data_IF_044215296559
#
_entry.id   IF_044215296559
#
_cell.length_a   1.000
_cell.length_b   1.000
_cell.length_c   1.000
_cell.angle_alpha   90.00
_cell.angle_beta   90.00
_cell.angle_gamma   90.00
#
_symmetry.space_group_name_H-M   'P 1'
#
loop_
_entity.id
_entity.type
_entity.pdbx_description
1 polymer ?
#
# COMPACT_ATOMS: atom_id res chain seq x y z
N UNK A 1 34.02 -3.23 -2.42
CA UNK A 1 34.99 -4.18 -1.91
C UNK A 1 34.49 -4.31 -0.64
N UNK A 2 35.25 -5.25 -0.12
CA UNK A 2 34.75 -5.86 1.54
C UNK A 2 36.11 -6.27 1.97
N UNK A 3 36.70 -5.57 3.45
CA UNK A 3 37.63 -6.37 3.91
C UNK A 3 37.86 -7.60 4.38
N UNK A 4 37.42 -9.04 3.87
CA UNK A 4 37.35 -10.41 3.83
C UNK A 4 38.10 -11.15 3.34
N UNK A 5 39.21 -11.46 4.09
CA UNK A 5 40.66 -12.00 3.74
C UNK A 5 40.97 -13.20 4.86
N UNK A 6 41.15 -14.38 3.97
CA UNK A 6 41.56 -15.21 4.53
C UNK A 6 42.38 -16.14 3.88
N UNK A 7 44.00 -15.73 4.61
CA UNK A 7 45.33 -16.06 3.08
C UNK A 7 45.64 -17.51 3.55
N UNK A 8 45.10 -18.25 4.95
CA UNK A 8 45.50 -19.24 5.20
C UNK A 8 47.51 -19.39 6.05
N UNK A 9 48.25 -19.69 4.83
CA UNK A 9 49.59 -19.89 5.28
C UNK A 9 50.16 -19.45 4.37
N UNK A 10 49.62 -18.10 4.03
CA UNK A 10 49.55 -17.07 2.68
C UNK A 10 50.13 -15.80 2.66
N UNK A 11 50.69 -15.13 1.64
CA UNK A 11 50.29 -13.77 2.18
C UNK A 11 49.26 -12.78 0.98
N UNK A 12 49.57 -11.96 1.49
CA UNK A 12 48.10 -10.57 0.64
C UNK A 12 48.69 -10.71 -0.99
N UNK A 13 50.20 -10.73 -1.19
CA UNK A 13 50.72 -10.59 -2.21
C UNK A 13 52.03 -11.60 -2.35
N UNK A 14 52.13 -11.85 -3.46
CA UNK A 14 53.50 -12.73 -3.98
C UNK A 14 54.87 -12.27 -3.78
N UNK A 15 54.53 -10.96 -3.89
CA UNK A 15 56.51 -9.70 -3.40
C UNK A 15 56.55 -9.66 -1.71
N UNK A 16 55.19 -10.65 -1.07
CA UNK A 16 55.18 -10.37 0.41
C UNK A 16 55.52 -12.17 1.11
N UNK A 17 56.59 -11.87 1.57
CA UNK A 17 57.04 -12.87 1.78
C UNK A 17 55.38 -13.60 3.41
N UNK A 18 55.21 -14.62 2.91
CA UNK A 18 54.51 -15.44 4.56
C UNK A 18 55.07 -15.16 5.75
N UNK A 19 54.33 -14.74 6.92
CA UNK A 19 54.39 -14.30 8.42
C UNK A 19 55.04 -12.62 8.16
N UNK A 20 54.94 -12.32 9.15
CA UNK A 20 55.71 -10.91 9.93
C UNK A 20 55.24 -9.27 8.73
N UNK A 21 53.75 -10.06 8.61
CA UNK A 21 53.14 -8.34 7.26
C UNK A 21 52.44 -7.59 7.98
N UNK A 22 51.65 -6.49 7.44
CA UNK A 22 51.10 -5.53 8.42
C UNK A 22 49.96 -4.79 6.82
N UNK A 23 48.93 -4.43 7.37
CA UNK A 23 48.35 -4.15 5.65
C UNK A 23 47.20 -2.57 6.80
N UNK A 24 47.06 -1.67 6.56
CA UNK A 24 46.19 -0.54 6.59
C UNK A 24 45.50 -0.55 5.38
N UNK A 25 44.08 -0.56 5.94
CA UNK A 25 42.70 0.28 5.41
C UNK A 25 42.48 1.59 5.47
N UNK A 26 42.21 2.34 4.65
CA UNK A 26 41.39 3.81 4.81
C UNK A 26 40.55 3.99 3.87
N UNK A 27 39.51 4.82 4.06
CA UNK A 27 38.59 4.87 3.26
C UNK A 27 37.12 5.83 4.11
N UNK A 28 36.55 6.60 3.45
CA UNK A 28 35.40 7.07 3.83
C UNK A 28 34.21 6.29 2.81
N UNK A 29 33.79 5.79 4.33
CA UNK A 29 32.14 5.31 4.34
C UNK A 29 30.98 5.81 4.39
N UNK A 30 30.11 6.04 3.74
CA UNK A 30 28.84 6.52 3.90
C UNK A 30 27.94 5.70 4.37
N UNK A 31 27.46 6.27 5.57
CA UNK A 31 26.26 5.17 6.50
C UNK A 31 24.95 6.28 6.04
N UNK A 32 24.60 5.49 5.21
CA UNK A 32 23.66 6.18 5.19
C UNK A 32 22.04 6.80 5.97
N UNK A 33 22.55 5.99 7.13
CA UNK A 33 21.22 6.02 8.17
C UNK A 33 22.05 6.54 9.80
N UNK A 34 21.56 7.33 10.33
CA UNK A 34 21.57 7.42 11.74
C UNK A 34 21.59 6.46 12.74
N UNK A 35 22.47 5.44 13.21
CA UNK A 35 22.04 4.48 14.31
C UNK A 35 23.03 4.01 15.08
N UNK A 36 22.77 2.80 15.76
CA UNK A 36 23.82 1.94 16.10
C UNK A 36 24.32 1.18 15.47
N UNK A 37 25.46 1.10 14.86
CA UNK A 37 25.80 0.36 14.27
C UNK A 37 27.25 -0.90 14.82
N UNK A 38 26.51 -1.98 14.69
CA UNK A 38 27.12 -3.20 15.35
C UNK A 38 28.77 -3.75 14.51
N UNK A 39 29.73 -3.13 15.01
CA UNK A 39 31.31 -3.51 13.99
C UNK A 39 31.45 -5.29 14.69
N UNK A 40 32.00 -6.07 13.39
CA UNK A 40 32.48 -7.11 13.46
C UNK A 40 33.89 -7.40 12.88
N UNK A 41 34.26 -7.62 14.23
CA UNK A 41 35.96 -7.99 13.28
C UNK A 41 36.48 -8.99 13.76
N UNK A 42 37.01 -10.52 12.76
CA UNK A 42 37.74 -11.42 12.98
C UNK A 42 39.31 -11.00 12.51
N UNK A 43 40.14 -11.67 13.63
CA UNK A 43 41.39 -11.23 13.26
C UNK A 43 42.57 -12.61 13.55
N UNK A 44 43.14 -13.22 12.68
CA UNK A 44 44.48 -13.88 13.25
C UNK A 44 45.90 -13.40 12.46
N UNK A 45 46.63 -12.32 13.60
CA UNK A 45 46.79 -12.03 14.75
C UNK A 45 45.91 -10.59 14.87
N UNK A 46 46.96 -9.38 14.66
CA UNK A 46 46.51 -8.42 15.50
C UNK A 46 45.81 -7.27 14.29
N UNK A 47 44.00 -6.85 15.11
CA UNK A 47 43.93 -5.56 14.66
C UNK A 47 43.33 -4.92 15.17
N UNK A 48 42.90 -3.70 14.86
CA UNK A 48 42.37 -2.51 15.03
C UNK A 48 41.53 -1.84 14.28
N UNK A 49 40.00 -1.54 14.59
CA UNK A 49 39.25 -0.34 13.83
C UNK A 49 39.07 0.59 14.54
N UNK A 50 38.97 1.91 13.42
CA UNK A 50 39.04 3.42 13.96
C UNK A 50 37.84 3.39 13.02
N UNK A 51 37.05 4.46 14.02
CA UNK A 51 35.93 5.24 13.18
C UNK A 51 36.22 7.12 13.64
N UNK A 52 36.37 7.89 12.46
CA UNK A 52 35.95 8.85 13.29
C UNK A 52 37.33 9.52 13.85
N UNK A 53 38.46 8.95 13.38
CA UNK A 53 39.75 8.58 14.69
C UNK A 53 39.66 7.88 15.48
N UNK A 54 38.27 7.66 16.27
CA UNK A 54 38.23 7.11 17.37
C UNK A 54 38.22 5.38 17.21
N UNK A 55 39.33 4.62 18.27
CA UNK A 55 39.46 3.25 17.96
C UNK A 55 37.80 2.53 18.72
N UNK A 56 37.50 1.88 17.98
CA UNK A 56 36.10 1.01 17.94
C UNK A 56 36.53 -0.39 18.37
N UNK A 57 37.47 -1.36 18.13
CA UNK A 57 37.63 -2.28 17.76
C UNK A 57 39.26 -2.14 18.16
N UNK A 58 39.72 -2.36 19.07
CA UNK A 58 41.06 -2.68 19.46
C UNK A 58 41.75 -4.35 20.26
N UNK A 59 41.75 -5.00 19.44
CA UNK A 59 42.89 -6.51 19.45
C UNK A 59 44.55 -6.26 18.66
N UNK A 60 45.32 -5.68 19.23
CA UNK A 60 46.73 -5.47 18.88
C UNK A 60 47.78 -6.24 19.82
N UNK A 61 47.34 -7.75 19.48
CA UNK A 61 47.79 -8.98 20.29
C UNK A 61 47.91 -10.00 19.10
N UNK A 62 48.83 -10.96 19.18
CA UNK A 62 49.55 -12.17 18.81
C UNK A 62 48.03 -13.28 19.27
N UNK A 63 47.46 -13.49 18.39
CA UNK A 63 46.57 -14.52 18.90
C UNK A 63 46.00 -15.20 17.55
N UNK A 64 45.22 -16.44 17.65
CA UNK A 64 44.42 -17.50 16.65
C UNK A 64 43.31 -16.46 16.09
N UNK A 65 42.66 -16.62 14.82
CA UNK A 65 41.11 -16.26 14.62
C UNK A 65 40.27 -16.32 15.49
N UNK A 66 40.43 -15.10 16.08
CA UNK A 66 39.47 -14.02 17.14
C UNK A 66 38.38 -13.44 16.56
N UNK A 67 37.27 -13.25 17.39
CA UNK A 67 35.97 -12.50 16.57
C UNK A 67 35.60 -11.31 17.86
N UNK A 68 35.60 -10.35 17.33
CA UNK A 68 35.26 -9.19 18.36
C UNK A 68 34.09 -8.46 17.58
N UNK A 69 33.31 -7.91 18.65
CA UNK A 69 31.94 -6.96 17.91
C UNK A 69 31.85 -5.74 19.11
N UNK A 70 31.70 -4.49 18.94
CA UNK A 70 31.29 -3.46 19.47
C UNK A 70 29.92 -2.72 18.39
N UNK A 71 29.23 -1.81 19.34
CA UNK A 71 27.83 -1.29 19.16
C UNK A 71 28.93 0.50 19.39
N UNK A 72 28.38 1.19 18.23
CA UNK A 72 28.74 2.51 17.72
C UNK A 72 27.67 3.24 17.22
N UNK A 73 26.82 4.33 17.79
CA UNK A 73 26.00 5.09 17.22
C UNK A 73 27.14 6.35 16.39
N UNK A 74 26.11 6.34 15.12
CA UNK A 74 26.97 6.79 14.45
C UNK A 74 25.52 7.76 13.42
N UNK A 75 25.73 9.09 12.96
CA UNK A 75 25.32 10.41 12.42
C UNK A 75 25.15 9.73 11.10
N UNK A 76 23.98 9.82 10.16
CA UNK A 76 24.17 9.67 8.89
C UNK A 76 25.39 10.29 7.90
N UNK A 77 25.57 9.77 7.46
CA UNK A 77 26.87 10.41 6.51
C UNK A 77 28.09 9.45 6.48
N UNK A 78 29.40 10.38 5.60
CA UNK A 78 30.79 10.10 5.44
C UNK A 78 31.40 10.16 7.14
N UNK A 79 31.76 8.95 7.61
CA UNK A 79 32.74 8.01 7.94
C UNK A 79 33.91 8.04 7.82
N UNK A 80 34.84 8.28 8.35
CA UNK A 80 36.29 7.70 8.21
C UNK A 80 36.68 6.93 8.93
N UNK A 81 36.84 5.28 8.18
CA UNK A 81 37.00 4.16 8.46
C UNK A 81 38.42 4.42 8.72
N UNK A 82 39.04 3.51 9.32
CA UNK A 82 40.77 3.15 9.29
C UNK A 82 40.50 1.71 10.06
N UNK A 83 41.54 0.58 8.96
CA UNK A 83 41.64 -0.81 9.91
C UNK A 83 43.21 -1.18 9.34
N UNK A 84 43.60 -1.08 10.96
CA UNK A 84 45.09 -1.80 10.66
C UNK A 84 45.17 -3.12 11.38
N UNK A 85 46.31 -4.20 10.90
CA UNK A 85 46.06 -5.60 10.87
C UNK A 85 47.69 -5.85 10.60
N UNK A 86 47.95 -6.73 11.60
CA UNK A 86 48.96 -7.50 12.03
C UNK A 86 49.36 -8.99 11.59
N UNK A 87 49.82 -9.73 10.81
CA UNK A 87 50.54 -11.12 11.09
C UNK A 87 51.92 -11.19 11.44
N UNK A 88 51.65 -12.13 12.54
CA UNK A 88 53.34 -12.59 12.83
C UNK A 88 53.70 -14.34 12.20
N UNK A 89 53.19 -14.70 12.52
CA UNK A 89 53.03 -16.63 11.92
C UNK A 89 52.01 -17.14 12.08
N UNK A 90 51.87 -18.31 11.20
CA UNK A 90 50.95 -19.29 11.02
C UNK A 90 49.81 -18.59 10.09
N UNK A 91 48.36 -18.83 10.22
CA UNK A 91 46.95 -18.72 9.61
C UNK A 91 47.17 -17.32 9.82
N UNK A 92 46.65 -16.39 8.70
CA UNK A 92 46.33 -15.03 8.45
C UNK A 92 45.06 -14.83 8.23
N UNK A 93 44.43 -14.14 9.00
CA UNK A 93 43.12 -13.64 8.64
C UNK A 93 42.41 -12.56 9.17
N UNK A 94 42.03 -11.51 7.83
CA UNK A 94 41.18 -10.34 8.26
C UNK A 94 39.70 -10.28 8.05
N UNK A 95 39.28 -10.06 8.58
CA UNK A 95 37.62 -9.89 8.26
C UNK A 95 37.03 -8.37 8.71
N UNK A 96 36.03 -7.81 8.78
CA UNK A 96 36.01 -6.47 8.76
C UNK A 96 34.36 -6.46 8.30
N UNK A 97 33.27 -6.15 9.01
CA UNK A 97 32.01 -5.79 8.42
C UNK A 97 31.51 -5.22 10.09
N UNK A 98 29.87 -4.22 8.90
CA UNK A 98 29.43 -3.62 9.97
C UNK A 98 27.49 -3.51 9.98
N UNK A 99 26.90 -3.75 10.61
CA UNK A 99 25.27 -3.18 10.24
C UNK A 99 24.55 -2.78 10.91
N UNK A 100 23.65 -2.02 10.64
CA UNK A 100 22.02 -1.86 11.21
C UNK A 100 21.99 -2.48 12.34
N UNK A 101 22.20 -2.18 13.50
CA UNK A 101 21.98 -2.88 15.25
C UNK A 101 20.60 -2.25 15.66
N UNK A 102 19.75 -2.76 15.68
CA UNK A 102 18.36 -2.36 16.83
C UNK A 102 17.20 -1.78 15.49
N UNK A 103 17.68 -1.60 14.31
CA UNK A 103 16.48 -0.69 13.84
C UNK A 103 14.83 -1.30 13.78
N UNK A 104 14.21 -0.35 14.06
CA UNK A 104 12.95 -0.54 14.60
C UNK A 104 11.58 -0.01 13.22
N UNK A 105 10.59 -0.76 13.17
CA UNK A 105 9.80 -0.12 11.90
C UNK A 105 9.19 1.50 12.17
N UNK A 106 8.97 2.12 11.55
CA UNK A 106 8.34 3.44 11.74
C UNK A 106 7.21 3.33 12.17
N UNK A 107 6.37 4.23 12.51
CA UNK A 107 5.09 4.34 12.99
C UNK A 107 4.11 5.51 11.66
N UNK A 108 3.64 4.99 10.84
CA UNK A 108 2.52 5.68 9.96
C UNK A 108 1.68 6.24 10.87
N UNK A 109 1.02 7.39 10.24
CA UNK A 109 -0.23 8.11 11.02
C UNK A 109 -1.01 9.20 9.88
N UNK A 110 -2.29 8.59 9.69
CA UNK A 110 -3.44 9.24 8.97
C UNK A 110 -3.44 10.23 9.23
N UNK A 111 -3.61 11.61 9.19
CA UNK A 111 -4.51 12.74 9.78
C UNK A 111 -5.67 13.35 9.37
N UNK A 112 -5.72 12.72 7.77
CA UNK A 112 -7.05 12.85 6.77
C UNK A 112 -7.14 11.71 5.88
N UNK A 113 -8.24 11.17 5.65
CA UNK A 113 -9.22 11.49 6.34
C UNK A 113 -9.85 10.68 7.53
N UNK A 114 -10.48 11.32 7.98
CA UNK A 114 -10.95 10.85 9.49
C UNK A 114 -11.60 9.84 9.68
N UNK A 115 -11.78 8.93 10.83
CA UNK A 115 -13.14 8.05 10.95
C UNK A 115 -14.01 8.65 10.76
N UNK A 116 -15.48 7.93 10.11
CA UNK A 116 -16.51 7.78 9.77
C UNK A 116 -16.23 9.20 8.61
N UNK A 117 -15.18 8.92 7.86
CA UNK A 117 -15.42 10.04 6.63
C UNK A 117 -16.22 9.40 6.16
N UNK A 118 -16.91 10.02 5.65
CA UNK A 118 -17.96 9.61 4.02
C UNK A 118 -18.03 10.15 2.45
N UNK A 119 -17.78 9.83 1.46
CA UNK A 119 -18.13 10.21 0.14
C UNK A 119 -19.52 9.86 -0.67
N UNK A 120 -19.48 10.94 -1.36
CA UNK A 120 -20.79 10.70 -2.88
C UNK A 120 -19.90 10.67 -4.15
N UNK A 121 -20.03 10.19 -5.30
CA UNK A 121 -19.38 10.29 -6.43
C UNK A 121 -18.94 11.47 -6.86
N UNK A 122 -18.05 11.70 -7.39
CA UNK A 122 -17.27 13.20 -7.60
C UNK A 122 -16.72 13.82 -6.39
N UNK A 123 -16.68 13.60 -4.98
CA UNK A 123 -16.34 14.75 -3.97
C UNK A 123 -14.82 14.83 -4.33
N UNK A 124 -13.94 15.93 -3.92
CA UNK A 124 -12.49 15.61 -3.81
C UNK A 124 -12.03 15.74 -2.03
N UNK A 125 -11.71 13.75 -2.17
CA UNK A 125 -11.50 14.00 -0.80
C UNK A 125 -9.88 13.97 -0.36
N UNK A 126 -9.63 14.86 0.46
CA UNK A 126 -8.23 15.24 0.94
C UNK A 126 -7.45 14.23 1.81
N UNK A 127 -6.56 14.27 1.94
CA UNK A 127 -6.04 13.29 2.77
C UNK A 127 -4.50 13.77 2.85
N UNK A 128 -3.90 13.37 3.96
CA UNK A 128 -2.59 13.70 4.69
C UNK A 128 -2.04 12.88 5.80
N UNK A 129 -0.96 12.69 5.91
CA UNK A 129 -0.12 11.94 7.16
C UNK A 129 0.87 11.89 7.51
N UNK A 130 1.89 11.59 8.18
CA UNK A 130 2.87 11.79 9.01
C UNK A 130 3.36 10.31 8.87
N UNK A 131 5.03 10.38 8.99
CA UNK A 131 5.85 8.77 9.19
C UNK A 131 7.15 9.65 10.26
N UNK A 132 7.14 8.44 11.66
CA UNK A 132 8.04 8.79 12.90
C UNK A 132 8.23 7.52 12.88
N UNK A 133 10.15 7.93 13.46
CA UNK A 133 10.89 6.28 13.90
C UNK A 133 11.84 6.99 14.73
N UNK A 134 12.05 6.07 15.70
CA UNK A 134 12.76 6.39 16.95
C UNK A 134 14.10 6.71 16.63
N UNK A 135 14.88 5.87 15.30
CA UNK A 135 16.26 6.30 14.77
C UNK A 135 15.86 7.47 14.19
N UNK A 136 14.90 7.79 13.46
CA UNK A 136 15.07 9.07 12.06
C UNK A 136 14.46 9.98 12.31
N UNK A 137 13.44 9.96 13.69
CA UNK A 137 12.49 10.89 13.88
C UNK A 137 11.50 11.20 12.71
N UNK A 138 11.69 12.63 13.07
CA UNK A 138 10.02 12.74 11.94
C UNK A 138 10.31 12.40 10.14
N UNK A 139 9.71 10.96 9.93
CA UNK A 139 10.06 11.19 8.17
C UNK A 139 10.04 12.31 7.06
N UNK A 140 10.65 12.73 6.13
CA UNK A 140 10.08 13.47 4.67
C UNK A 140 8.69 12.85 4.44
N UNK A 141 8.27 13.86 3.33
CA UNK A 141 7.37 13.27 2.21
C UNK A 141 7.58 12.03 1.49
N UNK A 142 9.16 12.10 1.23
CA UNK A 142 9.92 10.83 0.00
C UNK A 142 9.69 10.39 0.61
N UNK A 143 9.89 9.70 1.80
CA UNK A 143 9.94 8.53 2.82
C UNK A 143 8.38 7.82 3.13
N UNK A 144 7.25 8.43 2.15
CA UNK A 144 5.43 8.36 2.60
C UNK A 144 5.31 8.43 0.89
N UNK A 145 3.94 6.99 1.14
CA UNK A 145 3.88 6.80 -0.03
C UNK A 145 1.96 6.32 0.42
N UNK A 146 1.14 6.63 -0.85
CA UNK A 146 -0.15 6.82 -0.88
C UNK A 146 -0.68 6.12 -1.73
N UNK A 147 -1.80 5.19 -1.38
CA UNK A 147 -2.73 4.20 -2.07
C UNK A 147 -4.21 4.41 -2.12
N UNK A 148 -4.87 4.68 -2.99
CA UNK A 148 -6.43 4.74 -2.71
C UNK A 148 -6.50 3.09 -3.23
N UNK A 149 -6.83 2.43 -2.76
CA UNK A 149 -7.88 1.02 -2.95
C UNK A 149 -9.31 1.38 -2.97
N UNK A 150 -9.96 0.72 -3.78
CA UNK A 150 -11.31 0.65 -3.85
C UNK A 150 -11.57 -0.93 -3.62
N UNK A 151 -12.35 -1.26 -2.83
CA UNK A 151 -12.80 -2.42 -2.49
C UNK A 151 -14.51 -2.46 -2.89
N UNK A 152 -14.88 -3.52 -3.59
CA UNK A 152 -15.79 -4.22 -3.67
C UNK A 152 -16.70 -5.39 -4.24
N UNK A 153 -17.74 -5.59 -4.17
CA UNK A 153 -18.19 -7.13 -3.95
C UNK A 153 -19.37 -6.79 -5.20
N UNK A 154 -19.48 -7.71 -6.38
CA UNK A 154 -21.05 -7.78 -6.91
C UNK A 154 -22.52 -7.76 -6.36
N UNK A 155 -22.96 -6.70 -6.74
CA UNK A 155 -24.42 -7.07 -6.33
C UNK A 155 -25.05 -8.17 -6.39
N UNK A 156 -25.27 -9.04 -7.33
CA UNK A 156 -25.84 -10.35 -7.83
C UNK A 156 -24.80 -11.67 -6.79
N UNK A 157 -23.20 -11.19 -6.93
CA UNK A 157 -22.25 -12.46 -6.25
C UNK A 157 -21.63 -11.87 -5.25
N UNK A 158 -21.87 -11.85 -3.73
CA UNK A 158 -21.67 -11.12 -2.42
C UNK A 158 -20.14 -11.89 -2.18
N UNK A 159 -19.90 -13.20 -3.09
CA UNK A 159 -18.57 -13.90 -3.09
C UNK A 159 -17.29 -13.01 -3.67
N UNK A 160 -18.16 -12.52 -4.83
CA UNK A 160 -17.08 -11.69 -6.07
C UNK A 160 -16.43 -10.58 -5.87
N UNK A 161 -16.24 -10.33 -4.21
CA UNK A 161 -15.30 -9.16 -3.60
C UNK A 161 -14.17 -9.20 -4.47
N UNK A 162 -13.48 -8.00 -4.90
CA UNK A 162 -12.04 -7.82 -5.27
C UNK A 162 -11.90 -6.54 -5.23
N UNK A 163 -10.40 -5.83 -5.36
CA UNK A 163 -9.69 -4.71 -5.26
C UNK A 163 -9.44 -3.80 -6.11
N UNK A 164 -9.17 -3.34 -6.67
CA UNK A 164 -8.75 -2.30 -7.78
C UNK A 164 -8.33 -1.19 -6.88
N UNK A 165 -6.32 -0.87 -7.82
CA UNK A 165 -5.79 -0.01 -6.98
C UNK A 165 -5.69 1.35 -8.41
N UNK A 166 -6.67 2.38 -7.45
CA UNK A 166 -7.30 3.34 -8.03
C UNK A 166 -5.76 4.62 -8.79
N UNK A 167 -5.15 5.01 -7.48
CA UNK A 167 -3.95 5.75 -7.35
C UNK A 167 -3.31 5.50 -6.64
N UNK A 168 -1.72 5.98 -7.26
CA UNK A 168 -0.61 6.09 -6.13
C UNK A 168 0.37 7.14 -6.02
N UNK A 169 0.41 7.78 -4.62
CA UNK A 169 1.12 8.70 -4.75
C UNK A 169 2.53 8.85 -4.34
N UNK A 170 3.20 8.52 -4.83
CA UNK A 170 4.92 8.07 -4.34
C UNK A 170 5.45 9.80 -3.96
N UNK A 171 6.04 9.66 -2.54
CA UNK A 171 6.55 10.83 -2.13
C UNK A 171 5.77 12.16 -1.56
N UNK A 172 4.51 11.50 -1.08
CA UNK A 172 3.99 12.91 -0.89
C UNK A 172 3.25 12.41 0.76
N UNK A 173 2.93 13.56 1.79
CA UNK A 173 2.74 13.33 2.88
C UNK A 173 1.29 13.85 2.73
N UNK A 174 0.67 14.54 1.67
CA UNK A 174 -0.81 14.80 1.55
C UNK A 174 -0.61 14.97 -0.28
N UNK A 175 -2.31 15.10 -0.14
CA UNK A 175 -2.83 15.08 -1.29
C UNK A 175 -4.52 15.07 -1.67
N UNK A 176 -4.82 14.82 -2.89
CA UNK A 176 -6.68 14.51 -2.88
C UNK A 176 -7.20 14.00 -3.84
N UNK A 177 -7.86 13.22 -3.63
CA UNK A 177 -8.13 12.03 -4.48
C UNK A 177 -9.73 12.42 -5.12
N UNK A 178 -10.14 12.48 -6.25
CA UNK A 178 -11.99 12.23 -6.66
C UNK A 178 -12.35 11.35 -6.44
N UNK A 179 -13.11 11.01 -5.91
CA UNK A 179 -14.11 9.83 -5.52
C UNK A 179 -14.86 9.37 -6.83
N UNK A 180 -14.99 8.06 -7.32
CA UNK A 180 -15.14 7.79 -8.60
C UNK A 180 -16.65 7.14 -8.42
N UNK A 181 -16.98 7.21 -9.73
CA UNK A 181 -18.52 6.48 -10.10
C UNK A 181 -18.50 4.79 -9.98
N UNK A 182 -19.29 4.01 -8.97
CA UNK A 182 -19.38 2.58 -8.73
C UNK A 182 -20.47 2.39 -8.10
N UNK A 183 -20.97 0.98 -8.33
CA UNK A 183 -22.03 0.16 -7.68
C UNK A 183 -21.76 -0.01 -6.16
N UNK A 184 -22.56 -0.38 -5.10
CA UNK A 184 -22.65 -0.86 -3.63
C UNK A 184 -22.88 -2.38 -3.84
N UNK A 185 -22.39 -2.83 -3.14
CA UNK A 185 -21.21 -2.54 -2.00
C UNK A 185 -20.16 -2.22 -2.53
N UNK A 186 -19.76 -1.14 -1.74
CA UNK A 186 -17.96 -0.50 -2.05
C UNK A 186 -17.44 0.73 -1.10
N UNK A 187 -16.32 0.83 -0.88
CA UNK A 187 -15.96 1.56 -0.06
C UNK A 187 -14.37 1.39 -0.37
N UNK A 188 -13.72 2.72 -0.42
CA UNK A 188 -12.38 3.22 -0.30
C UNK A 188 -11.03 3.07 0.87
N UNK A 189 -10.22 3.02 0.52
CA UNK A 189 -9.01 2.38 1.36
C UNK A 189 -7.98 3.41 1.01
N UNK A 190 -7.67 4.22 1.82
CA UNK A 190 -6.78 5.40 1.86
C UNK A 190 -5.43 4.89 2.60
N UNK A 191 -4.59 4.35 1.56
CA UNK A 191 -3.42 3.50 2.33
C UNK A 191 -1.83 4.22 2.75
N UNK A 192 -1.75 4.58 3.89
CA UNK A 192 -0.15 4.97 4.03
C UNK A 192 0.68 4.16 4.11
N UNK A 193 1.73 3.79 3.59
CA UNK A 193 3.35 3.58 4.09
C UNK A 193 4.30 4.43 4.18
N UNK A 194 4.62 4.34 5.18
CA UNK A 194 6.33 4.67 5.54
C UNK A 194 7.51 4.22 5.65
N UNK A 195 8.59 4.72 5.08
CA UNK A 195 9.56 3.68 4.82
C UNK A 195 10.59 4.68 6.07
N UNK A 196 11.54 3.99 7.05
CA UNK A 196 12.42 4.65 7.31
C UNK A 196 13.82 4.31 6.52
N UNK A 197 14.59 4.84 7.18
CA UNK A 197 15.87 4.87 5.85
C UNK A 197 16.41 3.58 6.09
N UNK A 198 16.27 2.80 7.06
CA UNK A 198 16.89 1.38 7.18
C UNK A 198 16.08 0.21 6.27
N UNK A 199 15.09 1.21 5.45
CA UNK A 199 14.11 0.46 4.49
C UNK A 199 12.93 -0.46 5.31
N UNK A 200 12.49 -0.88 6.39
CA UNK A 200 11.64 -1.06 7.49
C UNK A 200 10.88 -0.38 6.87
N UNK A 201 9.46 -0.56 7.34
CA UNK A 201 7.86 0.02 6.68
C UNK A 201 6.95 -0.41 7.54
N UNK A 202 6.15 0.64 7.84
CA UNK A 202 5.12 0.30 8.22
C UNK A 202 3.84 1.26 7.36
N UNK A 203 2.57 0.16 7.51
CA UNK A 203 1.52 0.27 6.46
C UNK A 203 0.43 0.84 7.78
N UNK A 204 -0.40 1.26 7.40
CA UNK A 204 -1.57 2.36 8.06
C UNK A 204 -2.84 2.43 6.81
N UNK A 205 -4.05 2.42 7.24
CA UNK A 205 -5.16 2.39 6.49
C UNK A 205 -6.37 3.27 7.19
N UNK A 206 -7.07 4.05 6.54
CA UNK A 206 -8.36 4.23 6.80
C UNK A 206 -9.27 4.11 5.45
N UNK A 207 -10.89 3.59 6.12
CA UNK A 207 -12.16 3.30 5.08
C UNK A 207 -12.82 4.61 5.69
N UNK A 208 -12.94 4.87 4.21
CA UNK A 208 -14.06 5.94 3.90
C UNK A 208 -15.38 5.39 2.62
N UNK A 209 -16.27 4.89 3.52
CA UNK A 209 -17.90 4.43 3.09
C UNK A 209 -18.68 5.20 2.00
N UNK A 210 -18.85 4.83 0.98
CA UNK A 210 -19.93 6.08 0.65
C UNK A 210 -21.58 6.15 1.09
N UNK A 211 -21.71 7.41 1.11
CA UNK A 211 -23.05 7.88 1.45
C UNK A 211 -23.82 7.23 0.08
N UNK A 212 -24.98 6.53 0.83
CA UNK A 212 -25.99 5.77 0.20
C UNK A 212 -26.94 6.31 -0.05
N UNK A 213 -28.07 5.51 -1.05
CA UNK A 213 -30.02 5.97 -0.86
C UNK A 213 -30.46 5.17 -1.53
N UNK A 214 -31.41 4.85 -1.03
CA UNK A 214 -32.55 3.44 -1.10
C UNK A 214 -33.36 3.86 -2.83
N UNK A 215 -33.23 3.19 -3.97
CA UNK A 215 -33.83 3.61 -5.25
C UNK A 215 -35.29 2.59 -4.97
N UNK A 216 -36.63 3.00 -4.99
CA UNK A 216 -37.65 1.97 -4.83
C UNK A 216 -37.97 1.71 -6.41
N UNK A 217 -38.26 0.06 -7.31
CA UNK A 217 -38.69 0.49 -8.95
C UNK A 217 -39.86 -0.45 -8.54
N UNK A 218 -41.23 -0.14 -9.14
CA UNK A 218 -42.29 -0.72 -9.26
C UNK A 218 -42.25 -1.05 -10.91
N UNK A 219 -43.43 -2.22 -10.97
CA UNK A 219 -44.49 -2.02 -12.05
C UNK A 219 -46.09 -1.69 -12.14
N UNK A 220 -46.20 -0.71 -13.11
CA UNK A 220 -47.92 -1.22 -13.35
C UNK A 220 -48.51 -1.65 -14.54
N UNK A 221 -48.97 -2.76 -14.20
CA UNK A 221 -49.67 -3.25 -13.02
C UNK A 221 -49.52 -4.28 -12.54
N UNK A 222 -49.15 -3.85 -11.05
CA UNK A 222 -48.50 -4.52 -10.42
C UNK A 222 -48.73 -5.77 -9.57
N UNK A 223 -47.84 -6.33 -8.93
CA UNK A 223 -47.76 -7.84 -8.13
C UNK A 223 -47.77 -8.95 -9.86
N UNK A 224 -47.76 -8.66 -11.24
CA UNK A 224 -48.00 -9.63 -12.22
C UNK A 224 -46.50 -9.94 -12.56
N UNK A 225 -45.71 -9.92 -11.71
CA UNK A 225 -44.52 -10.53 -12.24
C UNK A 225 -43.42 -9.61 -13.77
N UNK A 226 -43.70 -8.52 -13.95
CA UNK A 226 -42.95 -7.65 -14.47
C UNK A 226 -41.45 -7.68 -14.20
N UNK A 227 -40.37 -7.41 -15.24
CA UNK A 227 -38.89 -7.40 -14.78
C UNK A 227 -38.76 -6.09 -15.57
N UNK A 228 -37.71 -5.71 -14.61
CA UNK A 228 -37.17 -4.02 -14.56
C UNK A 228 -35.37 -4.60 -14.33
N UNK A 229 -35.06 -3.87 -15.40
CA UNK A 229 -33.39 -3.88 -15.62
C UNK A 229 -32.67 -2.90 -14.81
N UNK A 230 -31.81 -3.03 -13.86
CA UNK A 230 -31.18 -2.13 -13.33
C UNK A 230 -29.50 -1.85 -12.76
N UNK A 231 -29.10 -1.66 -13.34
CA UNK A 231 -27.20 -1.48 -13.27
C UNK A 231 -26.92 -3.07 -14.09
N UNK A 232 -27.82 -3.28 -15.40
CA UNK A 232 -27.14 -4.47 -15.79
C UNK A 232 -28.20 -5.99 -15.11
N UNK A 233 -28.76 -5.74 -14.35
CA UNK A 233 -29.23 -6.67 -13.51
C UNK A 233 -30.94 -6.83 -13.89
N UNK A 234 -31.21 -8.00 -14.12
CA UNK A 234 -32.76 -7.92 -14.46
C UNK A 234 -33.32 -8.26 -13.26
N UNK A 235 -34.56 -8.14 -12.59
CA UNK A 235 -35.12 -8.47 -11.22
C UNK A 235 -36.81 -7.98 -11.41
N UNK A 236 -38.08 -8.66 -10.73
CA UNK A 236 -39.16 -9.27 -10.63
C UNK A 236 -39.58 -7.45 -9.94
N UNK A 237 -40.34 -6.82 -10.26
CA UNK A 237 -41.32 -5.93 -9.71
C UNK A 237 -42.21 -6.12 -8.62
N UNK A 238 -42.25 -5.07 -7.45
CA UNK A 238 -41.55 -4.04 -6.83
C UNK A 238 -40.03 -4.64 -6.40
N UNK A 239 -39.08 -4.11 -5.99
CA UNK A 239 -37.52 -4.30 -5.25
C UNK A 239 -37.21 -3.11 -4.94
N UNK A 240 -36.12 -2.94 -3.96
CA UNK A 240 -35.25 -2.34 -3.54
C UNK A 240 -33.68 -1.95 -3.99
N UNK A 241 -33.16 -0.96 -4.52
CA UNK A 241 -31.65 -0.66 -4.55
C UNK A 241 -30.83 0.30 -4.33
N UNK A 242 -30.00 -0.85 -3.16
CA UNK A 242 -29.06 0.55 -2.15
C UNK A 242 -28.27 1.08 -3.30
N UNK A 243 -27.77 2.09 -3.90
CA UNK A 243 -26.56 3.32 -4.44
C UNK A 243 -25.95 3.87 -3.91
N UNK A 244 -25.28 4.32 -4.61
CA UNK A 244 -24.20 5.32 -4.48
C UNK A 244 -24.85 6.83 -4.95
N UNK A 245 -24.94 7.82 -3.58
CA UNK A 245 -25.00 8.85 -4.08
C UNK A 245 -24.68 9.36 -4.93
N UNK A 246 -24.87 10.06 -6.19
CA UNK A 246 -24.31 10.86 -7.41
C UNK A 246 -23.77 9.92 -8.37
N UNK A 247 -24.13 8.17 -8.24
CA UNK A 247 -23.70 7.49 -9.49
C UNK A 247 -24.82 7.37 -10.66
N UNK A 248 -24.28 7.23 -11.38
CA UNK A 248 -25.22 7.09 -12.68
C UNK A 248 -25.59 5.90 -13.29
N UNK A 249 -26.92 5.88 -12.56
CA UNK A 249 -27.38 4.38 -13.16
C UNK A 249 -28.32 4.20 -14.58
N UNK A 250 -27.97 2.71 -15.28
CA UNK A 250 -29.08 2.48 -16.30
C UNK A 250 -30.01 1.80 -15.81
N UNK A 251 -31.25 2.18 -16.32
CA UNK A 251 -32.99 1.58 -15.81
C UNK A 251 -33.10 1.34 -16.97
N UNK A 252 -33.90 0.37 -17.38
CA UNK A 252 -34.55 -0.37 -18.75
C UNK A 252 -35.64 -1.31 -18.36
N UNK A 253 -36.93 -0.99 -19.10
CA UNK A 253 -38.50 -1.76 -18.83
C UNK A 253 -38.25 -2.43 -19.93
N UNK A 254 -38.02 -4.08 -19.84
CA UNK A 254 -38.24 -4.80 -21.31
C UNK A 254 -39.09 -4.64 -22.01
N UNK A 255 -39.35 -4.71 -23.02
CA UNK A 255 -40.96 -4.33 -23.71
C UNK A 255 -40.95 -5.58 -25.32
N UNK A 256 -41.71 -6.39 -25.30
CA UNK A 256 -42.60 -6.70 -24.33
C UNK A 256 -42.12 -7.65 -23.51
N UNK A 257 -42.78 -8.04 -22.67
CA UNK A 257 -42.89 -9.07 -21.69
C UNK A 257 -44.46 -10.27 -21.53
N UNK A 258 -44.01 -10.83 -21.63
CA UNK A 258 -45.17 -12.65 -21.41
C UNK A 258 -45.20 -13.21 -20.32
N UNK A 259 -46.32 -12.67 -19.60
CA UNK A 259 -46.47 -12.78 -18.16
C UNK A 259 -48.02 -14.04 -18.41
N UNK A 260 -48.01 -15.20 -18.49
CA UNK A 260 -49.17 -16.11 -18.67
C UNK A 260 -49.30 -16.19 -20.21
N UNK A 261 -50.73 -15.72 -20.13
CA UNK A 261 -51.14 -15.47 -22.11
C UNK A 261 -50.97 -13.78 -22.33
N UNK A 262 -51.07 -13.03 -21.27
CA UNK A 262 -50.85 -11.42 -21.31
C UNK A 262 -49.30 -10.97 -22.13
N UNK A 263 -49.11 -10.60 -23.18
CA UNK A 263 -48.25 -9.50 -23.27
C UNK A 263 -48.20 -8.08 -22.81
N UNK A 264 -47.19 -7.88 -22.30
CA UNK A 264 -46.89 -6.49 -21.61
C UNK A 264 -46.07 -5.39 -22.19
N UNK A 265 -46.77 -4.38 -22.74
CA UNK A 265 -45.77 -3.50 -23.65
C UNK A 265 -45.62 -1.68 -22.97
N UNK A 266 -44.26 -1.75 -22.51
CA UNK A 266 -43.92 -0.85 -21.96
C UNK A 266 -44.71 0.50 -22.57
N UNK A 267 -45.53 1.64 -21.89
CA UNK A 267 -45.65 2.57 -22.29
C UNK A 267 -44.71 4.03 -21.55
N UNK A 268 -44.60 4.01 -20.58
CA UNK A 268 -43.64 5.24 -19.63
C UNK A 268 -42.91 4.55 -18.68
N UNK A 269 -42.31 5.53 -17.87
CA UNK A 269 -41.46 5.78 -16.77
C UNK A 269 -42.14 7.06 -15.88
N UNK A 270 -42.61 7.04 -14.69
CA UNK A 270 -42.86 8.04 -13.72
C UNK A 270 -41.92 8.97 -13.83
N UNK A 271 -40.99 8.78 -14.11
CA UNK A 271 -39.70 10.04 -14.43
C UNK A 271 -39.99 10.51 -15.80
N UNK A 272 -40.95 10.07 -16.75
CA UNK A 272 -40.70 10.93 -17.82
C UNK A 272 -39.52 10.37 -18.72
N UNK A 273 -38.62 9.70 -18.56
CA UNK A 273 -37.57 8.90 -19.25
C UNK A 273 -38.18 8.25 -20.32
N UNK A 274 -36.92 7.78 -21.33
CA UNK A 274 -36.67 6.77 -22.47
C UNK A 274 -37.40 5.36 -21.63
N UNK A 275 -37.44 4.06 -22.53
CA UNK A 275 -37.83 3.04 -21.93
C UNK A 275 -36.30 2.64 -21.54
N UNK A 276 -35.23 2.82 -22.02
CA UNK A 276 -34.09 2.73 -21.10
C UNK A 276 -33.43 4.10 -21.35
N UNK A 277 -32.70 4.17 -20.25
CA UNK A 277 -32.13 5.51 -19.98
C UNK A 277 -31.32 5.71 -18.67
N UNK A 278 -30.06 6.78 -18.36
CA UNK A 278 -29.42 6.81 -16.92
C UNK A 278 -30.39 7.79 -16.28
N UNK A 279 -30.22 7.21 -15.13
CA UNK A 279 -30.84 8.22 -13.76
C UNK A 279 -29.50 8.64 -13.08
N UNK A 280 -29.11 9.93 -12.38
CA UNK A 280 -28.32 10.37 -11.38
C UNK A 280 -29.28 10.43 -10.14
N UNK A 281 -28.11 9.60 -9.03
CA UNK A 281 -28.72 9.29 -7.75
C UNK A 281 -28.58 10.33 -7.27
N UNK A 282 -30.10 10.90 -6.61
CA UNK A 282 -29.88 12.53 -5.59
C UNK A 282 -29.57 11.31 -4.05
N UNK A 283 -29.71 12.61 -3.10
CA UNK A 283 -29.51 11.81 -1.68
C UNK A 283 -30.68 11.55 -1.02
N UNK A 284 -31.62 11.63 -1.55
CA UNK A 284 -32.87 11.37 -1.08
C UNK A 284 -33.37 9.95 -1.52
N UNK A 285 -34.13 9.11 -0.82
CA UNK A 285 -34.48 7.81 -1.55
C UNK A 285 -36.15 8.32 -2.49
N UNK A 286 -35.60 7.82 -3.60
CA UNK A 286 -36.79 7.90 -4.60
C UNK A 286 -37.14 6.77 -5.56
N UNK A 287 -38.35 7.02 -6.55
CA UNK A 287 -39.32 5.60 -6.89
C UNK A 287 -39.18 5.95 -8.15
N UNK A 288 -39.25 4.88 -9.11
CA UNK A 288 -39.35 4.53 -10.46
C UNK A 288 -40.27 3.58 -10.60
N UNK A 289 -41.58 3.90 -11.39
CA UNK A 289 -42.76 2.89 -11.95
C UNK A 289 -42.29 2.93 -12.84
N UNK A 290 -42.24 1.92 -14.26
CA UNK A 290 -42.92 1.40 -14.98
C UNK A 290 -44.10 1.26 -15.62
N UNK A 291 -44.75 1.84 -16.44
CA UNK A 291 -46.21 1.61 -16.97
C UNK A 291 -45.89 0.89 -17.96
N UNK A 292 -46.76 -0.41 -17.88
CA UNK A 292 -46.80 -1.10 -19.00
C UNK A 292 -48.76 -1.61 -19.31
N UNK A 293 -49.06 -1.34 -20.57
CA UNK A 293 -50.20 -1.54 -20.98
C UNK A 293 -50.43 -3.40 -21.17
N UNK A 294 -51.16 -4.05 -20.83
CA UNK A 294 -51.93 -5.44 -21.19
C UNK A 294 -52.46 -5.44 -22.86
N UNK A 295 -51.89 -6.41 -23.78
CA UNK A 295 -52.40 -6.58 -24.34
C UNK A 295 -52.93 -7.86 -24.70
N UNK A 296 -54.04 -8.31 -24.40
CA UNK A 296 -54.67 -9.77 -24.21
C UNK A 296 -54.32 -10.54 -26.01
N UNK A 297 -54.50 -12.17 -25.41
CA UNK A 297 -53.90 -13.33 -26.55
C UNK A 297 -55.19 -11.89 -27.96
N UNK A 298 -54.68 -12.60 -28.83
CA UNK A 298 -55.45 -12.12 -30.53
C UNK A 298 -56.42 -13.61 -30.62
N UNK A 299 -58.02 -13.71 -30.27
CA UNK A 299 -58.41 -14.89 -29.75
C UNK A 299 -58.16 -15.83 -31.35
N UNK A 300 -58.27 -17.18 -31.67
CA UNK A 300 -58.06 -18.14 -33.16
C UNK A 300 -59.02 -17.73 -33.49
#
# INVERSE_FOLDING_TARGET
PNIDFDWGLGSPDPRIEPDTFSVRWTGNWDFGIAGTYRFTMTADDGMRVWVDNSIVLDAWVLQPATTYVADLGLAAGRHLIRVEYIENTEAAVARVSWALSGNTPPTATIASPGPGTTWKVGDTIAFSGSGADSEDGALPASALSWQVILHHCSPDSPSSCHTHYLETFPGTAAGSFVAPDHEYPSYLEFRLTARDSGGLTNVTSVLVYPQTTTLTFTANPSGVGLNLVVGGTARTAPFNVTVIVGSTLTISAPSPQTIGLSAYIWMSWSDGGAQTHNIVVGTSPARYTAIFMAVPPVPP
#
